data_IF_888356010533
#
_entry.id   IF_888356010533
#
_cell.length_a   1.000
_cell.length_b   1.000
_cell.length_c   1.000
_cell.angle_alpha   90.00
_cell.angle_beta   90.00
_cell.angle_gamma   90.00
#
_symmetry.space_group_name_H-M   'P 1'
#
loop_
_entity.id
_entity.type
_entity.pdbx_description
1 polymer ?
#
# COMPACT_ATOMS: atom_id res chain seq x y z
N UNK A 1 2.63 -18.41 -0.26
CA UNK A 1 2.76 -16.66 0.34
C UNK A 1 1.64 -15.91 0.40
N UNK A 2 1.13 -15.86 -0.67
CA UNK A 2 -0.12 -15.03 -0.91
C UNK A 2 -1.15 -15.26 -0.17
N UNK A 3 -1.64 -16.68 -0.16
CA UNK A 3 -3.01 -17.35 0.83
C UNK A 3 -2.83 -16.88 2.02
N UNK A 4 -1.40 -17.09 2.37
CA UNK A 4 -1.22 -16.61 4.31
C UNK A 4 -1.88 -15.15 4.68
N UNK A 5 -1.13 -14.25 3.63
CA UNK A 5 -1.17 -12.90 3.61
C UNK A 5 -2.94 -12.35 3.50
N UNK A 6 -3.57 -13.05 2.35
CA UNK A 6 -4.85 -12.72 2.36
C UNK A 6 -5.70 -13.39 3.29
N UNK A 7 -5.55 -14.30 4.59
CA UNK A 7 -6.07 -14.32 5.63
C UNK A 7 -5.73 -13.45 6.39
N UNK A 8 -4.46 -12.89 6.70
CA UNK A 8 -4.04 -11.85 7.48
C UNK A 8 -5.09 -11.11 7.48
N UNK A 9 -5.14 -10.23 5.63
CA UNK A 9 -6.28 -8.93 5.86
C UNK A 9 -7.60 -9.34 5.81
N UNK A 10 -8.09 -10.68 5.59
CA UNK A 10 -9.42 -10.80 6.08
C UNK A 10 -9.54 -10.70 7.66
N UNK A 11 -8.66 -11.36 8.29
CA UNK A 11 -9.04 -11.50 10.00
C UNK A 11 -8.37 -10.00 10.37
N UNK A 12 -7.95 -9.20 9.60
CA UNK A 12 -7.66 -7.79 10.29
C UNK A 12 -8.90 -7.19 9.79
N UNK A 13 -9.88 -7.23 9.07
CA UNK A 13 -10.91 -6.51 8.32
C UNK A 13 -12.05 -6.90 9.16
N UNK A 14 -12.09 -8.10 9.52
CA UNK A 14 -13.26 -8.82 10.65
C UNK A 14 -13.02 -7.78 11.98
N UNK A 15 -11.91 -7.90 12.04
CA UNK A 15 -11.65 -7.50 13.56
C UNK A 15 -11.63 -5.68 13.80
N UNK A 16 -11.18 -5.38 12.54
CA UNK A 16 -11.91 -3.76 12.67
C UNK A 16 -12.75 -3.67 12.21
N UNK A 17 -13.80 -4.31 11.66
CA UNK A 17 -15.20 -4.48 11.58
C UNK A 17 -15.89 -4.64 13.34
N UNK A 18 -15.76 -5.83 13.49
CA UNK A 18 -15.87 -6.06 15.04
C UNK A 18 -15.66 -4.53 16.35
N UNK A 19 -14.72 -3.79 15.82
CA UNK A 19 -14.25 -3.14 16.52
C UNK A 19 -15.11 -1.40 16.38
N UNK A 20 -15.44 -1.40 15.32
CA UNK A 20 -16.28 -0.27 14.72
C UNK A 20 -17.66 -0.55 15.21
N UNK A 21 -18.20 -1.53 15.11
CA UNK A 21 -19.59 -2.39 15.19
C UNK A 21 -19.85 -1.95 16.79
N UNK A 22 -18.31 -2.03 17.84
CA UNK A 22 -18.35 -1.88 19.49
C UNK A 22 -18.66 -0.59 19.47
N UNK A 23 -17.90 0.38 18.46
CA UNK A 23 -17.64 1.71 18.91
C UNK A 23 -19.13 2.32 18.23
N UNK A 24 -19.72 2.00 17.51
CA UNK A 24 -21.02 2.48 16.79
C UNK A 24 -21.92 2.86 18.32
N UNK A 25 -21.77 1.96 19.60
CA UNK A 25 -22.49 3.03 20.61
C UNK A 25 -22.13 3.67 21.61
N UNK A 26 -20.35 4.50 20.88
CA UNK A 26 -20.40 5.30 21.91
C UNK A 26 -19.71 6.54 20.99
N UNK A 27 -20.48 7.72 21.66
CA UNK A 27 -19.89 8.73 20.39
C UNK A 27 -17.87 9.31 20.98
N UNK A 28 -18.02 10.31 19.82
CA UNK A 28 -16.73 11.49 19.95
C UNK A 28 -15.68 11.09 21.13
N UNK A 29 -14.75 10.94 20.96
CA UNK A 29 -13.51 12.10 21.05
C UNK A 29 -12.35 11.69 20.41
N UNK A 30 -11.32 12.47 20.47
CA UNK A 30 -9.95 12.32 19.44
C UNK A 30 -8.78 11.70 19.28
N UNK A 31 -8.11 10.66 18.51
CA UNK A 31 -6.90 9.97 18.87
C UNK A 31 -6.71 8.69 19.51
N UNK A 32 -6.06 7.69 19.32
CA UNK A 32 -5.02 7.88 18.71
C UNK A 32 -4.91 6.83 17.49
N UNK A 33 -4.09 7.45 16.54
CA UNK A 33 -3.49 6.87 15.88
C UNK A 33 -2.45 5.69 15.75
N UNK A 34 -2.75 4.26 16.38
CA UNK A 34 -2.20 3.56 17.20
C UNK A 34 -3.01 2.36 17.11
N UNK A 35 -3.43 1.66 16.48
CA UNK A 35 -3.42 0.06 16.68
C UNK A 35 -3.71 -0.70 15.08
N UNK A 36 -3.87 0.17 14.12
CA UNK A 36 -4.14 -0.61 12.64
C UNK A 36 -2.94 -1.35 12.98
N UNK A 37 -2.69 -2.92 12.91
CA UNK A 37 -1.59 -3.50 12.23
C UNK A 37 -1.52 -3.03 10.68
N UNK A 38 -0.40 -2.57 10.49
CA UNK A 38 -0.39 -2.05 9.44
C UNK A 38 -1.06 -2.06 7.98
N UNK A 39 -2.33 -1.84 7.43
CA UNK A 39 -2.97 -2.23 6.48
C UNK A 39 -2.17 -2.21 5.10
N UNK A 40 -1.66 -1.14 5.42
CA UNK A 40 -0.90 -0.32 3.97
C UNK A 40 0.33 -1.74 3.80
N UNK A 41 1.11 -2.02 5.15
CA UNK A 41 1.84 -2.63 4.99
C UNK A 41 1.45 -4.52 4.53
N UNK A 42 0.45 -4.18 4.94
CA UNK A 42 -0.47 -5.97 4.49
C UNK A 42 -0.30 -5.85 2.99
N UNK A 43 -0.81 -4.63 2.47
CA UNK A 43 -1.40 -4.51 0.91
C UNK A 43 -0.19 -4.61 0.32
N UNK A 44 1.19 -3.95 0.79
CA UNK A 44 2.62 -3.87 0.36
C UNK A 44 2.90 -4.73 0.27
N UNK A 45 2.74 -5.82 1.24
CA UNK A 45 3.15 -7.35 1.09
C UNK A 45 2.48 -8.45 -0.21
N UNK A 46 1.20 -7.96 0.11
CA UNK A 46 0.13 -8.46 -0.82
C UNK A 46 0.60 -8.34 -2.35
N UNK A 47 0.69 -7.46 -2.91
CA UNK A 47 1.58 -6.71 -4.38
C UNK A 47 2.66 -7.04 -4.52
N UNK A 48 3.29 -7.78 -3.39
CA UNK A 48 5.17 -7.68 -3.46
C UNK A 48 4.78 -9.40 -3.80
N UNK A 49 4.26 -10.07 -3.36
CA UNK A 49 4.06 -11.75 -3.34
C UNK A 49 3.31 -11.77 -4.76
N UNK A 50 2.09 -11.16 -5.23
CA UNK A 50 1.41 -11.07 -6.32
C UNK A 50 2.90 -11.31 -7.78
N UNK A 51 3.76 -10.21 -7.48
CA UNK A 51 4.95 -9.72 -8.05
C UNK A 51 5.53 -10.56 -8.13
N UNK A 52 5.85 -11.51 -7.28
CA UNK A 52 6.85 -12.73 -7.03
C UNK A 52 6.88 -13.65 -7.98
N UNK A 53 5.41 -14.07 -7.90
CA UNK A 53 4.63 -15.07 -8.46
C UNK A 53 4.68 -14.78 -9.86
N UNK A 54 4.66 -13.77 -10.17
CA UNK A 54 4.56 -13.28 -11.79
C UNK A 54 2.96 -12.53 -12.16
N UNK A 55 2.18 -12.42 -11.03
CA UNK A 55 1.05 -11.97 -11.14
C UNK A 55 1.12 -10.92 -11.21
N UNK A 56 1.78 -9.93 -12.01
CA UNK A 56 1.95 -8.36 -12.12
C UNK A 56 0.24 -7.61 -12.33
N UNK A 57 -0.85 -8.01 -12.97
CA UNK A 57 -2.08 -7.51 -13.02
C UNK A 57 -2.47 -7.36 -11.34
N UNK A 58 -2.53 -8.48 -10.80
CA UNK A 58 -2.86 -8.66 -9.47
C UNK A 58 -2.19 -8.00 -8.45
N UNK A 59 -0.91 -7.64 -8.56
CA UNK A 59 -0.15 -6.58 -7.79
C UNK A 59 -0.58 -5.47 -8.36
N UNK A 60 -0.62 -4.74 -9.20
CA UNK A 60 -1.21 -3.55 -9.79
C UNK A 60 -2.44 -3.32 -9.33
N UNK A 61 -3.41 -3.79 -9.27
CA UNK A 61 -4.68 -3.84 -8.91
C UNK A 61 -5.12 -3.85 -7.53
N UNK A 62 -3.69 -4.29 -6.36
CA UNK A 62 -3.60 -4.62 -5.09
C UNK A 62 -2.86 -3.15 -4.71
N UNK A 63 -1.74 -2.67 -5.42
CA UNK A 63 -1.44 -1.13 -5.22
C UNK A 63 -2.69 0.27 -5.68
N UNK A 64 -3.14 -0.03 -6.47
CA UNK A 64 -4.44 0.77 -6.95
C UNK A 64 -5.13 1.05 -6.28
N UNK A 65 -5.96 -0.11 -5.36
CA UNK A 65 -6.78 -0.12 -4.32
C UNK A 65 -6.39 0.68 -3.22
N UNK A 66 -4.17 0.34 -2.84
CA UNK A 66 -4.21 0.72 -2.00
C UNK A 66 -3.88 2.29 -1.77
N UNK A 67 -3.44 2.74 -3.29
CA UNK A 67 -3.81 4.58 -3.70
C UNK A 67 -4.57 5.11 -3.36
N UNK A 68 -5.90 3.86 -3.42
CA UNK A 68 -7.46 4.67 -4.00
C UNK A 68 -7.94 5.28 -2.00
N UNK A 69 -7.13 3.85 -1.32
CA UNK A 69 -7.85 3.94 0.46
C UNK A 69 -6.75 5.56 1.15
N UNK A 70 -5.45 4.96 0.52
CA UNK A 70 -4.56 6.21 1.43
C UNK A 70 -4.03 6.80 0.38
N UNK A 71 -4.86 7.75 -0.42
CA UNK A 71 -3.92 8.67 -1.41
C UNK A 71 -2.66 9.44 -0.90
N UNK A 72 -2.77 9.37 0.29
CA UNK A 72 -1.39 10.25 1.04
C UNK A 72 -0.37 9.91 1.17
N UNK A 73 -0.12 8.47 0.71
CA UNK A 73 0.68 7.70 1.19
C UNK A 73 1.66 7.32 0.08
N UNK A 74 2.86 7.71 0.38
CA UNK A 74 4.08 6.97 -0.74
C UNK A 74 4.10 5.94 -1.17
N UNK A 75 4.21 5.35 -0.23
CA UNK A 75 4.89 3.76 -0.53
C UNK A 75 4.15 3.07 -1.55
N UNK A 76 2.17 3.03 -1.82
CA UNK A 76 1.40 2.98 -2.76
C UNK A 76 2.24 3.49 -4.06
N UNK A 77 2.01 4.66 -4.13
CA UNK A 77 3.25 4.77 -5.36
C UNK A 77 3.90 4.20 -5.78
N UNK A 78 5.23 3.90 -4.71
CA UNK A 78 6.55 3.69 -5.51
C UNK A 78 6.48 2.40 -5.43
N UNK A 79 6.03 1.52 -4.85
CA UNK A 79 5.56 0.05 -5.13
C UNK A 79 5.14 -0.08 -6.42
N UNK A 80 4.04 0.69 -6.55
CA UNK A 80 3.67 0.00 -8.04
C UNK A 80 4.29 0.84 -9.28
N UNK A 81 5.29 2.07 -9.49
CA UNK A 81 6.31 2.51 -9.89
C UNK A 81 7.47 1.26 -10.08
N UNK A 82 7.94 0.99 -8.99
CA UNK A 82 9.15 0.14 -9.16
C UNK A 82 8.29 -1.39 -10.06
N UNK A 83 7.47 -1.61 -9.79
CA UNK A 83 6.73 -2.94 -10.63
C UNK A 83 6.51 -2.85 -11.85
N UNK A 84 5.50 -1.43 -12.72
CA UNK A 84 5.71 -1.03 -13.65
C UNK A 84 6.90 -0.72 -14.33
N UNK A 85 8.17 -0.53 -13.65
CA UNK A 85 9.33 -0.30 -14.31
C UNK A 85 10.23 -1.54 -14.58
N UNK A 86 9.74 -2.73 -13.97
CA UNK A 86 10.22 -3.95 -13.73
C UNK A 86 9.85 -4.80 -14.70
N UNK A 87 8.77 -4.31 -15.25
CA UNK A 87 7.63 -5.46 -16.59
C UNK A 87 7.72 -4.05 -17.50
N UNK A 88 8.86 -3.08 -18.01
CA UNK A 88 9.18 -2.48 -19.39
C UNK A 88 8.16 -1.03 -19.51
N UNK A 89 7.26 -0.98 -18.73
CA UNK A 89 6.38 0.59 -18.57
C UNK A 89 6.86 1.75 -18.04
N UNK A 90 8.18 1.66 -18.28
CA UNK A 90 8.72 3.01 -17.99
C UNK A 90 8.53 4.49 -17.82
N UNK A 91 7.19 4.61 -19.00
CA UNK A 91 6.25 6.05 -19.04
C UNK A 91 5.66 6.05 -17.69
N UNK A 92 5.05 4.86 -17.39
CA UNK A 92 3.89 5.01 -16.27
C UNK A 92 4.53 4.63 -15.20
N UNK A 93 5.65 4.24 -14.68
CA UNK A 93 6.74 4.23 -13.31
C UNK A 93 7.01 4.97 -13.29
N UNK A 94 7.55 6.22 -14.33
CA UNK A 94 8.02 7.74 -14.00
C UNK A 94 6.72 8.62 -13.42
N UNK A 95 5.56 8.38 -13.95
CA UNK A 95 4.24 9.39 -13.36
C UNK A 95 3.99 8.75 -11.96
N UNK A 96 4.51 7.73 -11.42
CA UNK A 96 4.06 6.47 -9.92
C UNK A 96 5.01 7.04 -9.40
N UNK A 97 6.81 7.79 -9.84
CA UNK A 97 7.91 7.64 -8.64
C UNK A 97 7.70 9.77 -8.96
N UNK A 98 7.11 10.18 -9.11
CA UNK A 98 6.91 11.34 -9.00
C UNK A 98 5.70 11.95 -8.56
N UNK A 99 4.92 11.00 -8.37
CA UNK A 99 3.66 10.99 -7.42
C UNK A 99 4.12 10.46 -5.64
N UNK A 100 4.67 9.28 -5.71
CA UNK A 100 5.49 9.34 -4.55
C UNK A 100 6.54 10.01 -3.93
N UNK A 101 7.53 10.61 -4.98
CA UNK A 101 7.89 11.96 -4.14
C UNK A 101 7.37 12.68 -3.63
N UNK A 102 6.52 13.17 -4.36
CA UNK A 102 5.23 14.37 -3.98
C UNK A 102 5.05 13.83 -2.61
N UNK A 103 4.34 13.01 -1.93
CA UNK A 103 3.73 12.29 -0.52
C UNK A 103 5.11 12.10 0.15
N UNK A 104 5.99 11.71 -0.27
CA UNK A 104 6.75 11.48 0.49
C UNK A 104 7.50 12.45 1.73
N UNK A 105 8.01 11.84 2.74
CA UNK A 105 8.86 12.45 4.02
C UNK A 105 10.16 12.70 3.44
N UNK A 106 10.62 13.96 4.08
CA UNK A 106 12.58 13.98 3.47
C UNK A 106 13.23 12.84 3.73
N UNK A 107 13.03 12.21 4.40
CA UNK A 107 14.23 11.04 5.13
C UNK A 107 13.76 9.74 3.49
N UNK A 108 12.36 10.23 3.08
CA UNK A 108 12.49 8.98 1.72
C UNK A 108 12.39 9.42 0.79
N UNK A 109 12.95 10.56 0.79
CA UNK A 109 12.55 11.50 -0.93
C UNK A 109 13.73 10.83 -1.86
N UNK A 110 14.77 10.83 -1.11
CA UNK A 110 16.76 9.73 -1.61
C UNK A 110 15.67 8.23 -1.93
N UNK A 111 15.07 7.55 -0.83
CA UNK A 111 15.18 6.12 -1.42
C UNK A 111 13.97 6.40 -2.86
N UNK A 112 13.14 7.32 -3.03
CA UNK A 112 12.39 7.51 -3.94
C UNK A 112 13.28 7.11 -5.54
N UNK A 113 14.10 8.29 -5.47
CA UNK A 113 14.81 8.94 -6.54
C UNK A 113 15.90 7.59 -6.49
N UNK A 114 15.96 7.00 -5.91
CA UNK A 114 17.26 5.84 -6.42
C UNK A 114 16.40 4.89 -7.22
N UNK A 115 15.09 4.30 -6.75
CA UNK A 115 14.10 3.73 -7.30
C UNK A 115 13.72 4.00 -9.04
N UNK A 116 13.94 5.42 -8.81
CA UNK A 116 12.93 6.34 -10.00
C UNK A 116 14.68 5.93 -11.06
N UNK A 117 15.81 6.39 -10.74
CA UNK A 117 16.83 6.48 -11.82
C UNK A 117 17.92 5.01 -12.12
N UNK A 118 16.93 3.76 -11.69
CA UNK A 118 17.52 3.01 -11.77
C UNK A 118 17.16 1.93 -12.96
#
# INVERSE_FOLDING_TARGET
>A
AVDVILSCRQKLNEKSQTQVANLAAANDDGAPKSQDIDLIQVDLLLGKAYSDWGHISDAVAVYENLITEHPEDFRGYLAKGIILKENGKSGEAERMFIQAKFFAPDAAKALVDRYAQR
#
